data_IF_100509342966
#
_entry.id   IF_100509342966
#
_cell.length_a   1.000
_cell.length_b   1.000
_cell.length_c   1.000
_cell.angle_alpha   90.00
_cell.angle_beta   90.00
_cell.angle_gamma   90.00
#
_symmetry.space_group_name_H-M   'P 1'
#
loop_
_entity.id
_entity.type
_entity.pdbx_description
1 polymer ?
#
# COMPACT_ATOMS: atom_id res chain seq x y z
N UNK A 1 -56.03 -26.94 -20.55
CA UNK A 1 -55.17 -28.14 -20.11
C UNK A 1 -53.93 -27.29 -20.14
N UNK A 2 -53.45 -26.47 -19.80
CA UNK A 2 -52.18 -25.72 -20.17
C UNK A 2 -51.43 -25.00 -18.88
N UNK A 3 -51.77 -25.13 -17.82
CA UNK A 3 -51.31 -24.44 -16.38
C UNK A 3 -49.40 -24.96 -15.81
N UNK A 4 -48.98 -26.07 -16.41
CA UNK A 4 -47.88 -26.73 -16.32
C UNK A 4 -46.91 -26.31 -16.22
N UNK A 5 -46.43 -25.11 -16.83
CA UNK A 5 -45.11 -24.53 -17.32
C UNK A 5 -44.83 -22.93 -16.83
N UNK A 6 -46.07 -22.42 -16.38
CA UNK A 6 -45.84 -20.91 -15.75
C UNK A 6 -44.95 -20.77 -15.05
N UNK A 7 -44.91 -22.10 -13.84
CA UNK A 7 -44.46 -21.42 -12.36
C UNK A 7 -42.93 -21.94 -12.26
N UNK A 8 -42.13 -20.60 -12.02
CA UNK A 8 -40.70 -20.90 -11.50
C UNK A 8 -40.55 -20.60 -9.74
N UNK A 9 -40.21 -21.36 -9.44
CA UNK A 9 -40.34 -21.59 -8.24
C UNK A 9 -39.08 -21.08 -7.30
N UNK A 10 -38.71 -19.40 -6.73
CA UNK A 10 -37.64 -19.41 -6.13
C UNK A 10 -38.13 -19.18 -4.63
N UNK A 11 -38.16 -20.50 -4.04
CA UNK A 11 -38.38 -20.44 -2.50
C UNK A 11 -36.98 -19.78 -1.55
N UNK A 12 -38.01 -18.76 -0.78
CA UNK A 12 -37.47 -17.73 0.25
C UNK A 12 -38.18 -18.57 1.70
N UNK A 13 -37.29 -18.46 2.58
CA UNK A 13 -38.23 -18.05 4.04
C UNK A 13 -38.82 -17.08 4.31
N UNK A 14 -40.09 -16.89 4.70
CA UNK A 14 -40.66 -15.52 4.76
C UNK A 14 -41.60 -15.35 5.80
N UNK A 15 -41.50 -14.01 6.87
CA UNK A 15 -42.65 -13.88 7.59
C UNK A 15 -43.40 -12.49 7.23
N UNK A 16 -44.98 -12.74 7.77
CA UNK A 16 -45.54 -11.75 6.93
C UNK A 16 -46.70 -11.78 8.47
N UNK A 17 -47.19 -10.27 8.33
CA UNK A 17 -48.31 -10.35 9.40
C UNK A 17 -49.48 -9.79 8.86
N UNK A 18 -50.46 -10.27 8.88
CA UNK A 18 -51.59 -9.57 8.56
C UNK A 18 -52.73 -9.49 9.67
N UNK A 19 -53.26 -8.49 10.65
CA UNK A 19 -54.51 -9.04 10.94
C UNK A 19 -55.20 -9.57 12.16
N UNK A 20 -54.27 -10.74 12.13
CA UNK A 20 -54.58 -12.02 13.02
C UNK A 20 -53.29 -12.72 13.45
N UNK A 21 -51.85 -12.31 13.48
CA UNK A 21 -51.37 -13.34 13.92
C UNK A 21 -49.74 -13.66 12.97
N UNK A 22 -48.60 -13.88 12.98
CA UNK A 22 -46.91 -13.78 12.18
C UNK A 22 -47.97 -15.09 11.49
N UNK A 23 -47.75 -15.28 9.92
CA UNK A 23 -47.33 -16.34 9.23
C UNK A 23 -46.16 -16.67 8.87
N UNK A 24 -45.77 -17.67 8.94
CA UNK A 24 -44.48 -18.77 8.71
C UNK A 24 -44.42 -19.32 7.55
N UNK A 25 -43.68 -19.40 6.46
CA UNK A 25 -44.29 -20.01 5.41
C UNK A 25 -43.15 -19.86 3.63
N UNK A 26 -42.74 -21.07 3.02
CA UNK A 26 -42.20 -20.96 1.82
C UNK A 26 -43.07 -19.53 0.92
N UNK A 27 -42.26 -18.75 0.08
CA UNK A 27 -42.98 -17.95 -0.48
C UNK A 27 -42.11 -18.55 -2.10
N UNK A 28 -43.74 -18.90 -2.70
CA UNK A 28 -43.35 -18.71 -4.32
C UNK A 28 -43.39 -18.06 -5.51
N UNK A 29 -42.74 -17.45 -6.37
CA UNK A 29 -43.55 -16.55 -7.20
C UNK A 29 -43.90 -17.24 -8.60
N UNK A 30 -45.17 -17.26 -9.11
CA UNK A 30 -45.46 -17.46 -10.44
C UNK A 30 -45.50 -16.37 -11.54
N UNK A 31 -44.88 -16.81 -12.46
CA UNK A 31 -45.50 -15.99 -14.07
C UNK A 31 -46.45 -16.95 -15.03
N UNK A 32 -47.01 -16.30 -15.36
CA UNK A 32 -48.62 -16.08 -16.30
C UNK A 32 -47.60 -16.25 -17.66
N UNK A 33 -47.60 -17.05 -18.11
CA UNK A 33 -46.45 -17.07 -19.47
C UNK A 33 -47.80 -17.28 -20.94
N UNK A 34 -48.92 -17.09 -20.30
CA UNK A 34 -49.94 -17.00 -21.82
C UNK A 34 -50.07 -15.64 -22.23
N UNK A 35 -49.71 -15.36 -23.62
CA UNK A 35 -50.05 -13.98 -24.16
C UNK A 35 -51.52 -13.51 -24.39
N UNK A 36 -52.41 -14.68 -24.61
CA UNK A 36 -53.65 -14.00 -24.38
C UNK A 36 -54.40 -13.44 -23.30
N UNK A 37 -53.63 -13.70 -22.06
CA UNK A 37 -54.57 -13.34 -20.76
C UNK A 37 -54.58 -11.90 -20.29
N UNK A 38 -55.67 -11.05 -20.96
CA UNK A 38 -56.53 -9.86 -20.59
C UNK A 38 -56.34 -9.68 -18.65
N UNK A 39 -55.53 -8.80 -18.02
CA UNK A 39 -55.24 -8.31 -16.70
C UNK A 39 -56.82 -8.84 -16.00
N UNK A 40 -56.76 -9.67 -15.49
CA UNK A 40 -58.15 -10.14 -14.43
C UNK A 40 -58.01 -9.59 -13.02
N UNK A 41 -58.00 -8.16 -12.61
CA UNK A 41 -58.54 -7.75 -11.24
C UNK A 41 -56.92 -6.76 -10.77
N UNK A 42 -57.53 -5.86 -10.09
CA UNK A 42 -56.76 -4.40 -9.76
C UNK A 42 -55.67 -4.63 -9.04
N UNK A 43 -55.35 -5.64 -8.56
CA UNK A 43 -54.05 -6.08 -7.76
C UNK A 43 -52.84 -6.60 -7.71
N UNK A 44 -52.71 -6.60 -9.22
CA UNK A 44 -51.68 -7.55 -9.63
C UNK A 44 -51.06 -6.52 -10.68
N UNK A 45 -49.73 -6.06 -10.04
CA UNK A 45 -48.90 -5.42 -10.70
C UNK A 45 -47.85 -5.98 -11.57
N UNK A 46 -48.10 -6.22 -12.82
CA UNK A 46 -47.46 -7.38 -13.73
C UNK A 46 -47.90 -8.70 -14.07
N UNK A 47 -47.37 -9.46 -15.11
CA UNK A 47 -48.16 -10.97 -15.35
C UNK A 47 -47.03 -11.92 -14.17
N UNK A 48 -47.40 -11.11 -13.03
CA UNK A 48 -46.36 -12.38 -11.74
C UNK A 48 -47.85 -12.60 -10.51
N UNK A 49 -47.43 -13.47 -9.97
CA UNK A 49 -48.34 -13.64 -8.60
C UNK A 49 -47.31 -14.20 -7.83
N UNK A 50 -47.59 -13.71 -6.77
CA UNK A 50 -46.46 -14.80 -5.06
C UNK A 50 -47.86 -14.86 -4.50
N UNK A 51 -47.74 -16.10 -4.52
CA UNK A 51 -48.52 -17.08 -3.67
C UNK A 51 -47.91 -17.50 -2.67
N UNK A 52 -47.96 -17.11 -1.36
CA UNK A 52 -48.18 -17.60 -0.22
C UNK A 52 -48.54 -19.13 0.60
N UNK A 53 -48.60 -20.07 0.44
CA UNK A 53 -49.29 -21.40 1.04
C UNK A 53 -49.63 -21.27 2.40
N UNK A 54 -50.33 -20.91 3.06
CA UNK A 54 -50.66 -20.92 4.33
C UNK A 54 -50.67 -21.94 4.76
N UNK A 55 -49.63 -22.58 6.28
CA UNK A 55 -49.37 -24.03 6.95
C UNK A 55 -48.54 -24.98 6.50
N UNK A 56 -47.90 -25.28 7.23
CA UNK A 56 -46.58 -27.01 7.09
C UNK A 56 -46.60 -27.25 5.96
N UNK A 57 -46.33 -26.32 4.76
CA UNK A 57 -45.52 -27.06 3.70
C UNK A 57 -44.24 -27.21 3.44
N UNK A 58 -43.62 -27.91 3.52
CA UNK A 58 -41.43 -28.36 3.18
C UNK A 58 -41.16 -27.65 2.26
N UNK A 59 -40.30 -27.49 1.92
CA UNK A 59 -39.21 -26.40 1.11
C UNK A 59 -39.23 -27.00 -0.22
N UNK A 60 -39.60 -28.77 -0.04
CA UNK A 60 -39.46 -29.15 -1.39
C UNK A 60 -41.21 -29.41 -1.90
N UNK A 61 -41.78 -28.85 -1.53
CA UNK A 61 -43.23 -28.60 -2.17
C UNK A 61 -43.44 -27.83 -2.72
N UNK A 62 -42.80 -26.84 -3.14
CA UNK A 62 -42.44 -25.67 -4.28
C UNK A 62 -41.92 -25.90 -5.65
N UNK A 63 -42.12 -27.41 -5.99
CA UNK A 63 -41.72 -27.53 -7.08
C UNK A 63 -40.16 -27.48 -7.09
N UNK A 64 -39.21 -27.76 -6.74
CA UNK A 64 -37.87 -27.50 -6.43
C UNK A 64 -37.55 -27.62 -8.50
N UNK A 65 -36.42 -26.83 -8.73
CA UNK A 65 -36.06 -26.39 -9.76
C UNK A 65 -35.49 -27.89 -10.31
N UNK A 66 -35.71 -28.39 -11.61
CA UNK A 66 -34.88 -29.57 -12.22
C UNK A 66 -33.76 -28.68 -12.67
N UNK A 67 -32.73 -29.30 -12.57
CA UNK A 67 -31.49 -29.10 -13.10
C UNK A 67 -31.81 -29.34 -14.53
N UNK A 68 -32.09 -28.12 -15.40
CA UNK A 68 -31.68 -27.91 -16.97
C UNK A 68 -30.32 -28.54 -17.05
N UNK A 69 -30.44 -29.95 -17.51
CA UNK A 69 -29.21 -30.18 -18.35
C UNK A 69 -28.74 -29.56 -19.44
N UNK A 70 -28.03 -29.00 -19.58
CA UNK A 70 -27.44 -28.41 -20.96
C UNK A 70 -27.73 -29.53 -22.33
N UNK A 71 -28.62 -29.42 -23.42
CA UNK A 71 -29.25 -30.04 -24.33
C UNK A 71 -27.91 -30.43 -25.45
N UNK A 72 -26.68 -29.64 -25.09
CA UNK A 72 -25.64 -29.60 -25.93
C UNK A 72 -24.49 -30.33 -24.83
N UNK A 73 -24.28 -31.09 -23.86
CA UNK A 73 -23.81 -31.12 -22.63
C UNK A 73 -23.05 -32.81 -23.76
N UNK A 74 -23.38 -33.12 -24.67
CA UNK A 74 -22.90 -34.35 -25.77
C UNK A 74 -21.93 -33.97 -26.30
N UNK A 75 -22.06 -32.41 -26.75
CA UNK A 75 -21.12 -32.14 -28.06
C UNK A 75 -19.89 -31.26 -27.02
N UNK A 76 -20.22 -30.70 -25.78
CA UNK A 76 -18.94 -30.03 -24.45
C UNK A 76 -17.79 -30.96 -24.05
N UNK A 77 -16.66 -30.95 -23.88
CA UNK A 77 -15.79 -31.79 -23.78
C UNK A 77 -15.85 -32.28 -22.01
N UNK A 78 -15.74 -33.14 -22.27
CA UNK A 78 -15.26 -33.65 -20.23
C UNK A 78 -14.74 -32.72 -19.66
N UNK A 79 -13.77 -32.07 -20.10
CA UNK A 79 -12.96 -31.32 -19.71
C UNK A 79 -12.99 -29.84 -20.91
N UNK A 80 -13.25 -28.42 -20.29
CA UNK A 80 -12.32 -27.76 -21.33
C UNK A 80 -10.71 -27.65 -21.14
N UNK A 81 -10.03 -28.42 -21.88
CA UNK A 81 -8.89 -27.83 -22.06
C UNK A 81 -8.48 -26.73 -21.53
N UNK A 82 -7.98 -26.25 -20.21
CA UNK A 82 -7.29 -24.71 -19.86
C UNK A 82 -6.43 -24.52 -20.55
N UNK A 83 -6.44 -23.66 -21.18
CA UNK A 83 -4.95 -23.19 -22.05
C UNK A 83 -4.41 -22.21 -20.99
N UNK A 84 -3.53 -22.27 -20.88
CA UNK A 84 -2.59 -21.41 -20.15
C UNK A 84 -2.12 -20.28 -20.74
N UNK A 85 -2.01 -18.82 -20.86
CA UNK A 85 -1.21 -18.07 -21.35
C UNK A 85 -0.15 -18.31 -20.73
N UNK A 86 0.92 -18.89 -21.46
CA UNK A 86 2.26 -18.89 -20.72
C UNK A 86 2.69 -17.34 -21.08
N UNK A 87 3.09 -16.80 -19.40
CA UNK A 87 2.86 -15.35 -19.33
C UNK A 87 5.01 -15.91 -19.66
N UNK A 88 5.37 -14.68 -20.60
CA UNK A 88 7.16 -14.68 -20.74
C UNK A 88 7.58 -15.14 -19.86
N UNK A 89 9.11 -15.55 -20.02
CA UNK A 89 9.72 -15.86 -18.71
C UNK A 89 9.92 -14.87 -18.18
N UNK A 90 9.59 -14.40 -17.04
CA UNK A 90 10.35 -13.13 -16.24
C UNK A 90 11.22 -13.81 -15.12
N UNK A 91 12.42 -12.73 -15.58
CA UNK A 91 13.50 -13.06 -14.76
C UNK A 91 13.17 -13.48 -13.80
N UNK A 92 12.26 -12.22 -12.84
CA UNK A 92 12.10 -12.83 -11.45
C UNK A 92 10.70 -12.41 -11.66
N UNK A 93 9.82 -13.00 -10.39
CA UNK A 93 8.26 -12.84 -10.14
C UNK A 93 7.79 -11.42 -9.15
N UNK A 94 6.77 -11.19 -9.83
CA UNK A 94 6.32 -10.10 -9.09
C UNK A 94 6.13 -9.70 -7.72
N UNK A 95 6.19 -10.43 -6.85
CA UNK A 95 6.05 -10.66 -5.13
C UNK A 95 7.69 -10.28 -4.50
N UNK A 96 8.84 -10.79 -5.57
CA UNK A 96 9.93 -10.32 -5.56
C UNK A 96 10.19 -8.93 -5.79
N UNK A 97 10.54 -8.04 -6.83
CA UNK A 97 10.00 -6.67 -7.52
C UNK A 97 9.46 -6.42 -6.50
N UNK A 98 8.24 -6.40 -5.78
CA UNK A 98 7.74 -5.83 -5.00
C UNK A 98 8.13 -5.67 -3.62
N UNK A 99 8.93 -6.79 -3.24
CA UNK A 99 10.00 -6.64 -2.22
C UNK A 99 11.30 -5.76 -1.86
N UNK A 100 11.95 -6.21 -3.29
CA UNK A 100 13.33 -5.09 -3.95
C UNK A 100 12.72 -3.80 -3.73
N UNK A 101 11.47 -3.34 -4.38
CA UNK A 101 11.12 -2.15 -4.32
C UNK A 101 10.96 -1.47 -2.81
N UNK A 102 10.94 -2.05 -1.37
CA UNK A 102 10.91 -1.87 -0.03
C UNK A 102 12.49 -1.64 0.45
N UNK A 103 13.25 -1.87 -0.29
CA UNK A 103 14.72 -1.19 0.73
C UNK A 103 14.86 0.10 0.44
N UNK A 104 15.87 0.10 1.11
CA UNK A 104 16.08 1.63 1.85
C UNK A 104 15.81 2.71 0.62
N UNK A 105 15.54 4.51 0.57
CA UNK A 105 16.12 5.15 0.06
C UNK A 105 17.23 6.32 0.29
N UNK A 106 17.60 6.40 1.95
CA UNK A 106 18.48 7.15 2.28
C UNK A 106 18.92 6.40 3.30
N UNK A 107 20.41 6.49 3.52
CA UNK A 107 21.11 5.76 4.58
C UNK A 107 21.90 6.80 5.48
N UNK A 108 22.27 6.44 7.15
CA UNK A 108 22.53 7.59 7.43
C UNK A 108 23.77 7.05 7.70
N UNK A 109 24.87 7.87 8.20
CA UNK A 109 26.48 6.67 8.30
C UNK A 109 27.13 7.76 9.15
N UNK A 110 27.68 8.26 10.19
CA UNK A 110 28.73 8.41 11.38
C UNK A 110 29.77 8.32 10.90
N UNK A 111 30.60 9.78 10.21
CA UNK A 111 31.79 9.67 9.69
C UNK A 111 32.63 10.04 11.24
N UNK A 112 32.16 10.49 12.35
CA UNK A 112 32.58 11.31 13.42
C UNK A 112 33.20 10.53 14.28
N UNK A 113 34.52 10.54 14.47
CA UNK A 113 35.05 9.48 15.25
C UNK A 113 34.87 9.48 17.17
N UNK A 114 34.30 10.72 17.06
CA UNK A 114 34.16 11.37 18.38
C UNK A 114 32.46 10.72 19.17
N UNK A 115 31.95 10.64 18.02
CA UNK A 115 30.55 10.19 18.85
C UNK A 115 30.45 9.07 19.09
N UNK A 116 29.65 8.44 20.10
CA UNK A 116 29.65 7.07 20.40
C UNK A 116 28.10 6.61 19.90
N UNK A 117 28.58 5.43 18.95
CA UNK A 117 26.83 5.02 18.66
C UNK A 117 26.11 3.57 19.53
N UNK A 118 25.13 3.53 19.21
CA UNK A 118 24.66 1.88 20.37
C UNK A 118 24.94 1.28 19.35
N UNK A 119 25.33 1.36 18.15
CA UNK A 119 25.95 0.26 17.47
C UNK A 119 27.38 0.57 16.30
N UNK A 120 28.16 -0.56 16.73
CA UNK A 120 29.83 0.00 15.81
C UNK A 120 29.65 0.22 14.81
N UNK A 121 28.27 -0.70 13.89
CA UNK A 121 28.40 -1.04 12.61
C UNK A 121 28.12 0.37 11.79
N UNK A 122 27.33 1.14 13.10
CA UNK A 122 27.20 2.68 12.30
C UNK A 122 27.89 3.64 11.95
N UNK A 123 29.24 3.25 12.26
CA UNK A 123 30.17 4.05 11.70
C UNK A 123 31.38 3.34 10.90
N UNK A 124 31.21 2.34 10.23
CA UNK A 124 31.55 1.38 8.76
C UNK A 124 32.19 2.41 7.96
N UNK A 125 31.58 3.31 7.80
CA UNK A 125 32.16 4.77 6.80
C UNK A 125 31.90 3.80 5.66
N UNK A 126 30.95 2.50 5.12
CA UNK A 126 30.94 1.97 4.02
C UNK A 126 29.53 1.34 4.04
N UNK A 127 29.10 2.37 3.01
CA UNK A 127 27.65 2.26 2.60
C UNK A 127 27.39 1.08 1.38
N UNK A 128 26.82 -0.18 2.29
CA UNK A 128 26.22 -1.01 1.00
C UNK A 128 25.01 -0.80 -0.23
N UNK A 129 24.82 -0.12 -0.85
CA UNK A 129 23.58 -0.05 -1.20
C UNK A 129 23.05 -0.97 -2.40
N UNK A 130 21.74 -2.10 -2.10
CA UNK A 130 21.02 -2.57 -3.19
C UNK A 130 21.25 -2.11 -4.46
N UNK A 131 21.43 -2.37 -5.86
CA UNK A 131 21.27 -1.91 -7.03
C UNK A 131 20.13 -2.39 -7.37
N UNK A 132 19.45 -4.10 -6.69
CA UNK A 132 17.86 -4.33 -7.01
C UNK A 132 17.08 -3.42 -6.66
N UNK A 133 17.15 -2.56 -6.05
CA UNK A 133 15.79 -1.61 -6.02
C UNK A 133 15.33 -0.44 -7.45
N UNK A 134 16.46 -0.22 -7.70
CA UNK A 134 17.03 0.73 -8.94
C UNK A 134 16.41 -0.47 -10.46
N UNK A 135 16.45 -1.75 -10.42
CA UNK A 135 15.58 -2.04 -11.24
C UNK A 135 14.06 -2.19 -10.76
N UNK A 136 14.19 -2.93 -9.65
CA UNK A 136 12.66 -3.05 -9.49
C UNK A 136 11.70 -1.97 -9.79
N UNK A 137 12.58 -0.57 -9.45
CA UNK A 137 11.39 0.47 -9.75
C UNK A 137 11.75 1.26 -10.93
N UNK A 138 12.54 1.13 -11.93
CA UNK A 138 12.89 1.00 -13.02
C UNK A 138 11.44 0.22 -13.45
N UNK A 139 11.55 -1.07 -13.47
CA UNK A 139 10.82 -1.77 -13.94
C UNK A 139 8.97 -1.95 -14.04
N UNK A 140 8.36 -1.93 -13.03
CA UNK A 140 7.61 -1.66 -12.02
C UNK A 140 6.62 -0.16 -12.06
N UNK A 141 7.65 1.14 -12.25
CA UNK A 141 6.99 2.68 -12.43
C UNK A 141 7.87 3.46 -13.37
N UNK A 142 8.50 3.24 -14.25
CA UNK A 142 9.49 4.18 -14.90
C UNK A 142 9.32 3.56 -16.43
N UNK A 143 9.39 2.34 -16.40
CA UNK A 143 9.15 1.43 -17.67
C UNK A 143 7.69 1.44 -18.27
N UNK A 144 8.25 2.02 -19.50
CA UNK A 144 7.02 1.89 -20.35
C UNK A 144 6.13 0.69 -21.06
N UNK A 145 7.55 0.09 -21.15
CA UNK A 145 7.16 -1.47 -21.94
C UNK A 145 6.69 -2.45 -20.75
N UNK A 146 7.31 -2.55 -19.45
CA UNK A 146 7.25 -3.43 -18.70
C UNK A 146 9.20 -4.21 -18.13
N UNK A 147 9.54 -3.45 -18.82
CA UNK A 147 10.97 -3.96 -19.64
C UNK A 147 12.02 -3.52 -18.14
N UNK A 148 12.84 -4.07 -18.02
CA UNK A 148 14.33 -3.70 -17.30
C UNK A 148 15.25 -2.83 -18.47
N UNK A 149 16.02 -1.66 -17.41
CA UNK A 149 16.76 -0.75 -18.18
C UNK A 149 17.72 -1.52 -19.42
N UNK A 150 17.72 -0.84 -19.94
CA UNK A 150 18.69 -1.44 -21.71
C UNK A 150 19.78 -0.55 -21.16
N UNK A 151 20.84 -1.08 -21.15
CA UNK A 151 22.45 -1.05 -21.19
C UNK A 151 23.71 -1.98 -20.53
N UNK A 152 24.43 -1.81 -21.15
CA UNK A 152 26.11 -2.91 -20.79
C UNK A 152 27.13 -2.19 -19.61
N UNK A 153 26.76 -0.82 -19.62
CA UNK A 153 27.75 -0.17 -18.64
C UNK A 153 27.12 0.31 -17.42
N UNK A 154 27.63 0.10 -16.22
CA UNK A 154 27.08 0.51 -14.82
C UNK A 154 27.98 1.52 -14.70
N UNK A 155 27.65 2.68 -14.44
CA UNK A 155 28.28 3.72 -13.71
C UNK A 155 27.46 4.35 -12.44
N UNK A 156 28.51 5.30 -11.57
CA UNK A 156 28.20 5.82 -10.30
C UNK A 156 28.41 7.45 -10.50
N UNK A 157 27.72 8.44 -9.44
CA UNK A 157 27.82 9.81 -9.91
C UNK A 157 27.21 10.33 -8.25
N UNK A 158 27.97 11.40 -7.99
CA UNK A 158 27.57 12.54 -7.34
C UNK A 158 26.81 13.78 -8.07
N UNK A 159 25.41 13.65 -7.56
CA UNK A 159 24.40 14.74 -8.32
C UNK A 159 24.40 15.56 -7.27
N UNK A 160 24.59 15.89 -6.39
CA UNK A 160 24.69 16.93 -5.15
C UNK A 160 24.80 16.29 -4.07
N UNK A 161 25.63 17.37 -3.25
CA UNK A 161 26.42 17.15 -2.28
C UNK A 161 26.57 18.83 -1.78
N UNK A 162 26.47 18.74 -0.30
CA UNK A 162 26.38 19.81 0.66
C UNK A 162 28.25 20.00 0.57
N UNK A 163 28.87 18.89 0.58
CA UNK A 163 30.21 19.12 1.42
C UNK A 163 30.80 18.17 0.33
N UNK A 164 31.42 18.17 -0.59
CA UNK A 164 32.40 17.34 -1.74
C UNK A 164 33.17 16.84 -1.18
N UNK A 165 33.87 16.81 0.13
CA UNK A 165 35.21 16.14 0.63
C UNK A 165 34.10 14.91 1.65
N UNK A 166 32.74 14.90 1.49
CA UNK A 166 32.27 13.91 2.16
C UNK A 166 32.38 12.45 1.47
N UNK A 167 32.25 12.38 0.20
CA UNK A 167 32.70 11.07 -0.34
C UNK A 167 33.65 10.70 -0.68
N UNK A 168 34.33 9.73 -0.18
CA UNK A 168 35.75 9.50 -0.29
C UNK A 168 36.03 8.45 -1.83
N UNK A 169 35.34 7.49 -2.03
CA UNK A 169 34.91 6.45 -3.21
C UNK A 169 33.95 6.28 -3.48
N UNK A 170 33.15 6.29 -4.65
CA UNK A 170 32.24 4.70 -4.78
C UNK A 170 32.61 3.59 -6.07
N UNK A 171 32.18 2.54 -5.57
CA UNK A 171 32.39 1.72 -6.38
C UNK A 171 31.29 0.92 -6.88
N UNK A 172 31.19 0.02 -7.30
CA UNK A 172 29.87 -0.89 -8.10
C UNK A 172 30.40 -2.03 -7.99
N UNK A 173 30.28 -3.24 -7.30
CA UNK A 173 30.00 -4.31 -6.83
C UNK A 173 29.58 -5.21 -8.08
N UNK A 174 30.09 -5.49 -9.30
CA UNK A 174 29.58 -6.11 -10.35
C UNK A 174 28.41 -7.53 -9.70
N UNK A 175 27.42 -8.11 -10.42
CA UNK A 175 26.82 -9.14 -10.22
C UNK A 175 25.46 -8.97 -10.85
N UNK A 176 24.53 -10.06 -10.23
CA UNK A 176 23.14 -10.17 -11.10
C UNK A 176 22.36 -8.90 -10.61
N UNK A 177 21.30 -8.96 -10.81
CA UNK A 177 20.44 -7.83 -10.75
C UNK A 177 19.62 -7.58 -9.22
N UNK A 178 19.48 -9.03 -8.52
CA UNK A 178 19.60 -9.02 -6.87
C UNK A 178 20.79 -8.82 -5.97
N UNK A 179 22.36 -9.59 -6.80
CA UNK A 179 23.47 -9.21 -6.29
C UNK A 179 23.96 -8.05 -6.30
N UNK A 180 23.92 -7.37 -7.46
CA UNK A 180 25.07 -6.19 -7.46
C UNK A 180 24.64 -5.00 -6.36
N UNK A 181 25.66 -4.16 -6.31
CA UNK A 181 25.77 -3.02 -4.96
C UNK A 181 26.57 -2.00 -5.37
N UNK A 182 26.09 -0.79 -4.93
CA UNK A 182 26.83 0.48 -4.88
C UNK A 182 27.22 0.52 -3.81
N UNK A 183 28.75 0.29 -3.03
CA UNK A 183 29.46 0.88 -2.26
C UNK A 183 29.81 2.34 -2.21
N UNK A 184 29.53 3.09 -1.42
CA UNK A 184 30.60 4.01 -1.56
C UNK A 184 30.98 4.53 0.32
N UNK A 185 31.83 4.84 0.33
CA UNK A 185 32.92 5.16 0.87
C UNK A 185 33.36 6.47 1.92
N UNK A 186 33.26 6.71 2.85
CA UNK A 186 33.17 8.40 3.05
C UNK A 186 34.33 8.53 4.05
N UNK A 187 34.40 9.75 3.52
CA UNK A 187 36.02 10.17 4.41
C UNK A 187 35.34 10.66 5.93
N UNK A 188 36.91 10.21 6.46
CA UNK A 188 36.24 10.75 8.34
C UNK A 188 36.05 12.36 8.59
N UNK A 189 35.27 12.50 9.40
CA UNK A 189 35.14 13.84 10.54
C UNK A 189 34.70 14.13 9.22
N UNK A 190 33.69 14.17 8.26
CA UNK A 190 33.38 14.75 7.28
C UNK A 190 31.68 14.67 7.28
N UNK A 191 30.81 15.28 7.75
CA UNK A 191 29.45 15.32 7.43
C UNK A 191 29.02 16.22 6.53
N UNK A 192 27.51 16.26 6.26
CA UNK A 192 26.59 16.75 5.63
C UNK A 192 26.12 15.46 4.68
N UNK A 193 24.67 16.19 3.50
CA UNK A 193 24.37 15.28 2.62
C UNK A 193 24.85 15.20 1.74
N UNK A 194 24.81 14.14 0.78
CA UNK A 194 24.98 13.39 -0.89
C UNK A 194 23.57 13.08 -1.44
N UNK A 195 23.58 13.16 -2.81
CA UNK A 195 22.35 12.32 -3.91
C UNK A 195 23.74 11.36 -4.80
N UNK A 196 23.38 10.33 -4.15
CA UNK A 196 24.56 9.36 -5.16
C UNK A 196 23.35 8.29 -6.21
N UNK A 197 23.86 8.36 -7.58
CA UNK A 197 22.88 7.57 -8.89
C UNK A 197 23.55 6.87 -9.17
N UNK A 198 22.98 6.05 -10.00
CA UNK A 198 23.11 4.58 -10.41
C UNK A 198 22.51 5.12 -11.88
N UNK A 199 23.94 4.92 -13.00
CA UNK A 199 23.36 5.04 -14.46
C UNK A 199 23.31 3.46 -15.19
N UNK A 200 22.62 3.68 -16.17
CA UNK A 200 22.61 2.24 -17.07
C UNK A 200 23.00 2.93 -18.43
N UNK A 201 23.96 2.58 -18.79
CA UNK A 201 23.92 3.12 -20.25
C UNK A 201 25.04 2.14 -21.53
N UNK A 202 25.05 2.72 -22.55
CA UNK A 202 26.11 2.22 -23.07
C UNK A 202 27.54 2.81 -23.36
N UNK A 203 27.67 3.88 -22.70
CA UNK A 203 28.73 4.91 -22.92
C UNK A 203 30.31 4.63 -21.80
N UNK A 204 29.17 4.88 -20.34
CA UNK A 204 30.47 4.76 -19.24
C UNK A 204 30.85 6.37 -19.03
N UNK A 205 30.96 7.12 -20.34
CA UNK A 205 31.46 8.57 -20.35
C UNK A 205 30.87 9.49 -19.69
N UNK A 206 32.24 10.27 -19.14
CA UNK A 206 31.97 11.47 -18.19
C UNK A 206 32.16 12.51 -19.58
N UNK A 207 31.34 13.50 -19.66
CA UNK A 207 31.66 14.32 -20.65
C UNK A 207 30.79 15.64 -20.54
N UNK A 208 31.50 17.08 -20.74
CA UNK A 208 30.85 18.37 -19.89
C UNK A 208 30.16 18.10 -18.40
N UNK A 209 31.22 17.62 -17.76
CA UNK A 209 31.38 17.62 -16.49
C UNK A 209 29.61 16.74 -15.57
N UNK A 210 29.57 16.23 -16.92
CA UNK A 210 28.26 15.47 -16.36
C UNK A 210 27.90 13.85 -17.02
N UNK A 211 27.69 12.79 -16.44
CA UNK A 211 27.55 11.31 -16.86
C UNK A 211 26.21 11.39 -18.24
N UNK A 212 26.59 10.69 -19.10
CA UNK A 212 26.01 11.15 -20.30
C UNK A 212 24.94 9.93 -20.17
N UNK A 213 25.07 8.35 -19.49
CA UNK A 213 23.85 7.65 -18.96
C UNK A 213 23.13 8.02 -18.47
N UNK A 214 22.01 7.59 -18.50
CA UNK A 214 20.45 7.87 -17.78
C UNK A 214 20.71 7.47 -16.67
N UNK A 215 20.43 8.20 -15.73
CA UNK A 215 20.57 8.13 -14.16
C UNK A 215 19.09 6.95 -14.14
N UNK A 216 18.86 5.68 -13.17
CA UNK A 216 18.10 4.68 -13.11
C UNK A 216 17.22 4.97 -11.67
N UNK A 217 18.06 4.70 -10.75
CA UNK A 217 17.74 5.53 -9.34
C UNK A 217 19.10 6.73 -8.72
N UNK A 218 18.57 7.05 -7.71
CA UNK A 218 19.16 7.30 -6.35
C UNK A 218 18.98 7.76 -5.32
N UNK A 219 19.64 7.11 -4.32
CA UNK A 219 19.50 7.29 -3.02
C UNK A 219 20.50 8.76 -1.89
N UNK A 220 19.55 9.24 -1.44
CA UNK A 220 19.97 10.14 -0.56
C UNK A 220 21.11 9.55 0.33
N UNK A 221 22.36 9.95 1.34
CA UNK A 221 23.34 9.53 2.11
C UNK A 221 23.22 10.80 2.90
N UNK A 222 22.98 10.37 4.06
CA UNK A 222 23.15 12.06 5.40
C UNK A 222 24.18 11.32 6.61
N UNK A 223 25.27 11.96 6.37
CA UNK A 223 26.22 11.99 7.78
C UNK A 223 26.20 12.97 8.52
N UNK A 224 25.47 12.94 9.51
CA UNK A 224 24.80 13.41 10.83
C UNK A 224 26.13 14.14 11.55
N UNK A 225 26.49 15.33 12.55
CA UNK A 225 27.34 15.68 12.70
C UNK A 225 27.48 14.84 14.31
N UNK A 226 25.83 15.24 14.59
CA UNK A 226 25.59 14.55 16.37
C UNK A 226 24.68 13.27 16.01
N UNK A 227 24.79 12.71 17.67
CA UNK A 227 23.96 11.73 17.30
C UNK A 227 22.28 11.94 17.15
N UNK A 228 22.08 11.26 16.28
CA UNK A 228 20.32 11.59 15.51
C UNK A 228 19.87 11.16 17.08
N UNK A 229 18.88 11.80 17.69
CA UNK A 229 17.63 11.70 18.55
C UNK A 229 16.26 11.49 17.93
N UNK A 230 15.50 10.88 18.89
CA UNK A 230 14.36 11.22 18.77
C UNK A 230 13.09 11.66 19.61
N UNK A 231 12.21 12.55 19.31
CA UNK A 231 11.51 13.22 19.49
C UNK A 231 9.66 12.28 19.60
N UNK A 232 9.46 11.57 20.56
CA UNK A 232 7.79 11.31 21.22
C UNK A 232 7.24 12.50 21.33
N UNK A 233 5.68 12.26 20.37
CA UNK A 233 4.76 13.51 20.65
C UNK A 233 3.89 12.89 20.87
N UNK A 234 3.50 12.90 21.73
CA UNK A 234 2.01 12.35 21.93
C UNK A 234 0.20 13.62 21.96
N UNK A 235 -0.15 13.15 21.69
CA UNK A 235 -1.48 14.13 21.37
C UNK A 235 -2.16 14.43 22.47
N UNK A 236 -2.72 13.52 23.44
CA UNK A 236 -3.17 13.77 24.39
C UNK A 236 -2.74 13.12 25.11
N UNK A 237 -2.05 13.23 26.91
CA UNK A 237 -1.79 12.84 27.61
C UNK A 237 -1.90 13.76 29.00
N UNK A 238 -2.21 13.23 29.67
CA UNK A 238 -2.19 13.89 31.11
C UNK A 238 -1.88 15.42 31.26
N UNK A 239 -0.25 15.64 30.98
CA UNK A 239 0.35 16.31 31.05
C UNK A 239 0.37 17.36 30.40
N UNK A 240 -0.56 17.20 28.97
CA UNK A 240 -0.71 18.56 27.88
C UNK A 240 -2.37 18.59 27.84
N UNK A 241 -2.67 18.11 29.51
CA UNK A 241 -4.26 18.40 29.44
C UNK A 241 -5.29 18.07 28.22
N UNK A 242 -4.90 16.84 27.63
CA UNK A 242 -5.70 16.29 26.85
C UNK A 242 -6.52 15.41 27.40
N UNK A 243 -5.88 14.20 27.90
CA UNK A 243 -6.48 13.40 29.21
C UNK A 243 -7.38 13.94 30.50
N UNK A 244 -8.69 13.99 30.34
CA UNK A 244 -9.67 14.47 31.24
C UNK A 244 -9.12 13.50 32.28
N UNK A 245 -8.96 14.14 33.48
CA UNK A 245 -8.95 13.79 35.04
C UNK A 245 -10.32 13.12 35.36
N UNK A 246 -11.24 12.21 35.25
CA UNK A 246 -12.06 12.13 35.95
C UNK A 246 -11.83 11.52 37.23
N UNK A 247 -12.34 12.12 38.72
CA UNK A 247 -12.65 11.08 39.61
C UNK A 247 -13.30 9.93 39.64
N UNK A 248 -14.15 9.59 38.69
CA UNK A 248 -14.90 8.22 38.46
C UNK A 248 -14.45 6.93 37.67
N UNK A 249 -14.37 6.00 38.47
CA UNK A 249 -13.25 4.76 37.85
C UNK A 249 -14.05 4.23 36.70
N UNK A 250 -15.13 4.46 36.39
CA UNK A 250 -15.97 4.21 35.00
C UNK A 250 -15.23 4.36 33.82
N UNK A 251 -14.39 5.31 33.49
CA UNK A 251 -13.77 5.79 32.59
C UNK A 251 -12.26 5.75 32.65
N UNK A 252 -11.64 4.67 31.60
CA UNK A 252 -10.37 4.90 31.52
C UNK A 252 -10.21 5.95 30.73
N UNK A 253 -9.22 6.75 30.99
CA UNK A 253 -8.23 7.73 29.84
C UNK A 253 -9.17 8.65 28.91
N UNK A 254 -10.74 9.15 29.34
CA UNK A 254 -11.34 9.83 28.54
C UNK A 254 -10.59 11.01 28.19
N UNK A 255 -10.49 11.44 26.61
CA UNK A 255 -9.71 12.19 26.12
C UNK A 255 -10.61 13.47 25.23
N UNK A 256 -10.05 14.45 26.04
CA UNK A 256 -10.93 15.81 25.16
C UNK A 256 -10.98 16.13 23.42
N UNK A 257 -10.18 15.26 22.87
CA UNK A 257 -10.31 15.04 21.37
C UNK A 257 -11.59 14.08 20.86
N UNK A 258 -12.13 14.33 19.86
CA UNK A 258 -12.96 13.43 19.52
C UNK A 258 -12.42 12.10 18.63
N UNK A 259 -10.97 12.18 18.64
CA UNK A 259 -9.77 11.14 17.71
C UNK A 259 -9.53 10.20 18.98
N UNK A 260 -9.15 9.24 18.35
CA UNK A 260 -7.87 8.35 19.13
C UNK A 260 -6.45 8.99 19.52
N UNK A 261 -5.75 8.94 20.63
CA UNK A 261 -4.52 9.31 20.69
C UNK A 261 -3.86 8.83 20.06
N UNK A 262 -3.08 9.94 19.28
CA UNK A 262 -1.84 9.63 18.46
C UNK A 262 -0.54 9.73 19.10
N UNK A 263 -0.05 8.76 18.96
CA UNK A 263 1.51 8.92 19.19
C UNK A 263 2.49 8.71 17.84
N UNK A 264 3.10 9.71 17.64
CA UNK A 264 4.41 10.05 16.92
C UNK A 264 5.73 10.18 17.21
N UNK A 265 6.80 9.52 16.45
CA UNK A 265 8.00 9.57 17.03
C UNK A 265 8.15 9.94 15.61
N UNK A 266 9.22 11.28 16.09
CA UNK A 266 10.18 12.61 14.91
C UNK A 266 11.08 11.72 15.23
N UNK A 267 12.05 11.44 14.12
CA UNK A 267 13.47 11.55 14.41
C UNK A 267 14.10 13.20 13.99
N UNK A 268 14.87 13.58 14.81
CA UNK A 268 15.68 14.83 14.76
C UNK A 268 16.41 14.75 13.60
N UNK A 269 15.88 14.96 12.20
CA UNK A 269 16.70 14.95 11.16
C UNK A 269 17.02 16.74 11.11
N UNK A 270 18.00 16.59 11.27
CA UNK A 270 19.02 17.97 10.78
C UNK A 270 19.23 17.54 9.27
N UNK A 271 18.02 17.36 8.52
CA UNK A 271 18.72 17.12 6.91
C UNK A 271 19.43 18.72 6.63
N UNK A 272 20.61 19.21 6.98
CA UNK A 272 21.08 20.68 6.77
C UNK A 272 20.41 21.45 6.91
N UNK A 273 19.40 21.61 8.00
CA UNK A 273 18.77 22.50 8.17
C UNK A 273 19.35 23.21 9.65
N UNK A 274 20.00 24.58 9.57
CA UNK A 274 21.12 25.12 10.07
C UNK A 274 20.00 25.60 11.26
N UNK A 275 18.81 25.16 11.74
CA UNK A 275 18.19 25.87 12.79
C UNK A 275 18.12 24.65 13.88
N UNK A 276 18.32 24.72 15.46
CA UNK A 276 17.97 24.18 16.66
C UNK A 276 16.40 23.45 16.56
N UNK A 277 16.74 22.26 16.86
CA UNK A 277 15.18 21.74 16.84
C UNK A 277 14.32 22.28 17.77
N UNK A 278 13.28 22.04 17.78
CA UNK A 278 12.49 22.69 19.12
C UNK A 278 12.60 22.30 20.16
N UNK A 279 12.94 22.44 21.07
CA UNK A 279 13.29 21.81 22.38
C UNK A 279 12.11 22.07 23.10
N UNK A 280 11.71 21.47 23.50
CA UNK A 280 10.25 21.52 24.08
C UNK A 280 9.59 22.42 24.25
N UNK A 281 8.29 22.57 24.17
CA UNK A 281 7.71 23.99 24.83
C UNK A 281 7.72 23.64 26.39
N UNK A 282 8.60 24.71 26.84
CA UNK A 282 8.64 24.74 28.38
C UNK A 282 7.70 25.69 28.32
N UNK A 283 6.73 25.16 29.19
CA UNK A 283 5.84 25.98 30.17
C UNK A 283 6.21 27.11 30.97
N UNK A 284 6.71 28.58 30.42
CA UNK A 284 6.58 29.31 31.37
C UNK A 284 7.12 30.42 30.46
N UNK A 285 6.24 31.84 29.42
CA UNK A 285 6.37 32.75 29.34
C UNK A 285 7.63 33.58 28.79
N UNK A 286 7.45 33.06 27.38
CA UNK A 286 7.56 34.50 26.04
C UNK A 286 6.96 33.68 25.04
N UNK A 287 6.15 34.44 24.60
CA UNK A 287 5.56 33.87 23.07
C UNK A 287 6.39 34.52 21.87
N UNK A 288 7.35 33.62 21.76
CA UNK A 288 7.66 33.19 20.27
C UNK A 288 6.61 32.84 19.42
N UNK A 289 5.44 34.07 19.09
CA UNK A 289 4.45 33.24 17.63
C UNK A 289 5.09 32.71 16.76
N UNK A 290 5.80 31.88 16.46
CA UNK A 290 6.16 31.04 15.15
C UNK A 290 4.94 30.83 14.00
N UNK A 291 4.67 32.09 13.51
CA UNK A 291 3.44 31.99 12.42
C UNK A 291 4.19 30.73 11.17
N UNK A 292 4.05 29.97 11.24
CA UNK A 292 3.97 28.85 9.38
C UNK A 292 3.09 29.92 8.60
N UNK A 293 3.40 30.57 7.65
CA UNK A 293 3.09 31.05 6.06
C UNK A 293 4.00 30.41 5.55
N UNK A 294 2.68 29.35 4.91
CA UNK A 294 3.14 28.80 3.94
C UNK A 294 3.06 29.77 2.59
N UNK A 295 4.13 30.21 2.21
CA UNK A 295 4.57 30.53 0.62
C UNK A 295 4.43 29.84 -0.16
N UNK A 296 3.50 30.14 -1.03
CA UNK A 296 2.87 29.78 -2.38
C UNK A 296 4.20 29.94 -3.32
#
# INVERSE_FOLDING_TARGET
DGSSDGALGSSTFSVGASGGGPWYGPRGLGYVSDPGNVKETANNFGWYTMDSVSHYGNTHETSGIRCIKDPNDAYMPTAFDTEFISTPNEEYPLATLKNWTKDPNSYVEYTNSSVTTAYPADKDRVIEIPLRKAYAMYKLHLSTTDEYPQGSVKSSSVVWTTNTGLIQNMEIIDGTKETAKLRVTLNENQHGNAVVAFHLGNSGQWANGKMQDPIIWSWQIWAPETLVGSLDYETETLANGGIINVANSAFVNPVKSIGVPLKTTFMDRDLGALMMFPEEASGGGAAHIYSFIPQI
#
